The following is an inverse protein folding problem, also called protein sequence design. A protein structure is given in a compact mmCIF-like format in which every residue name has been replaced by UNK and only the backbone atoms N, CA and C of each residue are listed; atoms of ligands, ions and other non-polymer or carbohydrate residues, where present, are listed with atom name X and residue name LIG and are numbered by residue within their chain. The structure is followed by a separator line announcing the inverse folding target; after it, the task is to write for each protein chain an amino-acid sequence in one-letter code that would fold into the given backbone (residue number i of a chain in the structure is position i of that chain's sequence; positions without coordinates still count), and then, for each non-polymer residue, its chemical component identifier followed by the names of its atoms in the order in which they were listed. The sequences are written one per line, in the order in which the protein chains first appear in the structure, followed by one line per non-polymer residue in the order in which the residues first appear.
data_IF_700044722046
#
_entry.id   IF_700044722046
#
_cell.length_a   1.000
_cell.length_b   1.000
_cell.length_c   1.000
_cell.angle_alpha   90.00
_cell.angle_beta   90.00
_cell.angle_gamma   90.00
#
_symmetry.space_group_name_H-M   'P 1'
#
loop_
_entity.id
_entity.type
_entity.pdbx_description
1 polymer ?
#
# COMPACT_ATOMS: atom_id res chain seq x y z
N UNK A 1 16.24 -63.57 17.86
CA UNK A 1 17.41 -62.38 17.34
C UNK A 1 17.20 -61.29 18.22
N UNK A 2 16.93 -61.27 19.38
CA UNK A 2 16.32 -60.09 20.78
C UNK A 2 17.51 -59.12 21.48
N UNK A 3 18.26 -58.41 20.57
CA UNK A 3 19.40 -57.87 21.14
C UNK A 3 19.90 -56.52 19.64
N UNK A 4 20.31 -55.77 20.80
CA UNK A 4 20.91 -54.53 19.73
C UNK A 4 21.98 -53.89 20.66
N UNK A 5 23.03 -52.94 19.65
CA UNK A 5 24.14 -52.64 20.42
C UNK A 5 23.90 -51.04 20.92
N UNK A 6 24.17 -50.57 21.98
CA UNK A 6 24.24 -48.96 22.36
C UNK A 6 24.92 -48.51 22.96
N UNK A 7 25.50 -47.47 23.40
CA UNK A 7 26.01 -46.53 24.12
C UNK A 7 25.20 -46.32 25.51
N UNK A 8 26.06 -46.50 26.81
CA UNK A 8 25.29 -46.69 27.65
C UNK A 8 26.11 -45.26 28.36
N UNK A 9 25.56 -44.29 29.10
CA UNK A 9 25.98 -43.46 30.04
C UNK A 9 25.07 -43.71 31.48
N UNK A 10 25.89 -44.03 32.34
CA UNK A 10 25.35 -44.23 33.61
C UNK A 10 24.66 -42.84 34.79
N UNK A 11 25.16 -41.61 33.95
CA UNK A 11 24.48 -40.48 34.59
C UNK A 11 25.06 -39.75 35.42
N UNK A 12 26.48 -40.27 35.98
CA UNK A 12 27.61 -39.91 37.13
C UNK A 12 28.49 -39.12 36.63
N UNK A 13 28.90 -39.46 35.41
CA UNK A 13 30.05 -39.77 34.47
C UNK A 13 29.94 -39.48 33.04
N UNK A 14 30.66 -38.46 32.34
CA UNK A 14 30.45 -38.88 30.75
C UNK A 14 31.07 -39.86 30.15
N UNK A 15 31.69 -40.99 30.66
CA UNK A 15 31.71 -41.92 30.12
C UNK A 15 31.39 -43.45 29.19
N UNK A 16 31.48 -43.55 27.98
CA UNK A 16 30.85 -44.18 27.12
C UNK A 16 30.96 -45.75 27.33
N UNK A 17 30.01 -46.12 28.04
CA UNK A 17 30.10 -47.89 28.09
C UNK A 17 29.29 -48.24 26.55
N UNK A 18 30.02 -49.49 26.33
CA UNK A 18 29.31 -50.20 24.85
C UNK A 18 28.66 -51.30 25.42
N UNK A 19 27.16 -51.29 25.42
CA UNK A 19 26.47 -52.27 25.88
C UNK A 19 25.52 -52.88 25.01
N UNK A 20 25.09 -54.22 25.13
CA UNK A 20 24.31 -54.77 24.16
C UNK A 20 23.23 -55.05 25.05
N UNK A 21 22.22 -54.48 24.78
CA UNK A 21 20.34 -54.22 25.04
C UNK A 21 19.87 -55.22 24.04
N UNK A 22 19.35 -56.38 25.65
CA UNK A 22 18.34 -57.91 24.90
C UNK A 22 17.59 -57.29 25.89
N UNK A 23 16.43 -57.91 24.67
CA UNK A 23 14.70 -58.07 25.17
C UNK A 23 14.52 -59.49 25.76
N UNK A 24 14.15 -59.74 26.99
CA UNK A 24 13.38 -60.47 28.18
C UNK A 24 12.10 -61.34 27.29
N UNK A 25 11.45 -62.02 28.20
CA UNK A 25 10.27 -62.47 27.72
C UNK A 25 9.30 -61.62 28.91
N UNK A 26 8.24 -60.89 29.19
CA UNK A 26 7.79 -60.28 29.69
C UNK A 26 8.05 -58.41 29.99
N UNK A 27 8.06 -58.18 28.64
CA UNK A 27 8.44 -56.59 28.95
C UNK A 27 9.74 -56.38 29.57
N UNK A 28 10.61 -56.52 30.09
CA UNK A 28 11.57 -56.35 30.25
C UNK A 28 12.60 -56.37 29.99
N UNK A 29 13.65 -55.17 29.72
CA UNK A 29 15.07 -55.46 28.77
C UNK A 29 16.23 -55.53 29.90
N UNK A 30 17.32 -56.22 29.09
CA UNK A 30 18.77 -56.46 29.67
C UNK A 30 19.65 -55.58 29.48
N UNK A 31 20.34 -54.98 29.68
CA UNK A 31 21.40 -54.13 29.54
C UNK A 31 22.90 -54.59 29.42
N UNK A 32 23.42 -55.43 29.15
CA UNK A 32 25.11 -56.13 29.13
C UNK A 32 26.28 -55.73 28.67
N UNK A 33 26.81 -54.88 29.32
CA UNK A 33 28.54 -54.63 28.70
C UNK A 33 29.31 -54.87 30.13
N UNK A 34 30.63 -54.07 29.79
CA UNK A 34 31.74 -54.34 30.29
C UNK A 34 31.24 -53.02 31.96
N UNK A 35 31.18 -53.72 32.63
CA UNK A 35 31.12 -53.90 34.15
C UNK A 35 29.80 -52.37 34.58
N UNK A 36 28.62 -53.12 33.18
CA UNK A 36 27.18 -53.09 33.24
C UNK A 36 26.58 -54.47 33.14
N UNK A 37 25.59 -54.57 33.89
CA UNK A 37 24.02 -55.96 34.09
C UNK A 37 23.24 -55.16 34.64
N UNK A 38 22.25 -54.47 34.07
CA UNK A 38 21.43 -54.25 34.58
C UNK A 38 19.42 -54.94 33.81
N UNK A 39 18.91 -55.11 34.64
CA UNK A 39 17.41 -55.28 33.73
C UNK A 39 16.53 -54.27 34.72
N UNK A 40 15.33 -53.66 33.75
CA UNK A 40 14.59 -52.71 33.64
C UNK A 40 13.59 -53.19 32.78
N UNK A 41 11.94 -52.71 33.63
CA UNK A 41 11.04 -52.85 32.71
C UNK A 41 10.81 -51.76 31.67
N UNK A 42 10.64 -52.36 30.36
CA UNK A 42 10.66 -51.16 28.98
C UNK A 42 9.56 -50.28 29.50
N UNK A 43 8.54 -50.74 30.25
CA UNK A 43 7.49 -49.60 30.58
C UNK A 43 7.49 -48.44 31.42
N UNK A 44 9.23 -48.51 32.12
CA UNK A 44 9.68 -47.05 33.12
C UNK A 44 10.22 -46.58 32.28
N UNK A 45 10.83 -46.92 31.00
CA UNK A 45 11.59 -45.71 30.12
C UNK A 45 10.99 -45.02 29.22
N UNK A 46 11.87 -44.10 29.24
CA UNK A 46 11.34 -42.57 28.14
C UNK A 46 12.17 -42.75 26.98
N UNK A 47 11.84 -43.47 25.87
CA UNK A 47 12.38 -42.66 24.45
C UNK A 47 11.42 -41.44 24.32
N UNK A 48 13.03 -41.22 23.56
CA UNK A 48 13.01 -39.45 22.68
C UNK A 48 12.24 -39.79 21.51
N UNK A 49 11.82 -38.80 21.03
CA UNK A 49 10.80 -38.73 19.99
C UNK A 49 12.10 -38.67 18.83
N UNK A 50 11.21 -39.57 17.58
CA UNK A 50 12.64 -39.34 16.21
C UNK A 50 12.66 -37.86 16.02
N UNK A 51 13.90 -37.56 15.41
CA UNK A 51 14.73 -36.59 15.05
C UNK A 51 15.49 -36.96 13.59
N UNK A 52 14.75 -37.33 12.54
CA UNK A 52 15.60 -37.24 11.31
C UNK A 52 16.79 -38.57 11.28
N UNK A 53 18.04 -38.25 10.98
CA UNK A 53 19.17 -39.55 11.15
C UNK A 53 19.41 -39.72 12.60
N UNK A 54 19.06 -38.83 13.79
CA UNK A 54 20.21 -38.55 15.05
C UNK A 54 19.77 -39.73 15.89
N UNK A 55 21.33 -40.28 16.93
CA UNK A 55 20.69 -41.20 17.51
C UNK A 55 19.80 -41.08 18.72
N UNK A 56 19.32 -42.40 18.49
CA UNK A 56 17.79 -42.11 20.09
C UNK A 56 18.46 -42.52 21.27
N UNK A 57 17.62 -41.77 22.28
CA UNK A 57 17.85 -41.65 23.64
C UNK A 57 16.98 -42.15 24.36
N UNK A 58 17.40 -43.65 25.04
CA UNK A 58 16.29 -43.72 26.06
C UNK A 58 16.86 -43.51 27.04
N UNK A 59 16.00 -43.27 28.14
CA UNK A 59 16.62 -42.41 30.08
C UNK A 59 16.14 -43.54 30.45
N UNK A 60 16.52 -44.07 31.22
CA UNK A 60 16.36 -44.41 32.63
C UNK A 60 15.63 -43.85 33.86
N UNK A 61 14.99 -44.43 34.55
CA UNK A 61 14.52 -43.75 35.67
C UNK A 61 15.57 -43.26 36.88
N UNK A 62 16.93 -43.75 36.66
CA UNK A 62 17.76 -43.30 37.69
C UNK A 62 18.53 -42.04 36.89
N UNK A 63 18.31 -42.03 35.65
CA UNK A 63 18.86 -40.74 35.40
C UNK A 63 19.76 -41.10 33.80
N UNK A 64 20.33 -42.55 33.99
CA UNK A 64 21.43 -42.92 32.88
C UNK A 64 20.61 -43.18 31.69
N UNK A 65 21.68 -43.12 30.43
CA UNK A 65 20.76 -42.71 28.91
C UNK A 65 22.00 -44.12 28.23
N UNK A 66 20.95 -44.71 27.61
CA UNK A 66 21.30 -45.69 26.09
C UNK A 66 20.87 -44.33 24.96
N UNK A 67 21.88 -44.51 24.38
CA UNK A 67 22.50 -43.88 22.82
C UNK A 67 22.19 -45.04 21.83
N UNK A 68 21.32 -45.34 21.41
CA UNK A 68 20.82 -46.51 20.28
C UNK A 68 21.11 -46.14 18.68
N UNK A 69 21.72 -46.34 17.38
CA UNK A 69 21.74 -46.20 15.89
C UNK A 69 20.20 -46.83 15.60
N UNK A 70 19.55 -46.25 14.53
CA UNK A 70 18.38 -46.60 13.83
C UNK A 70 17.82 -48.15 13.91
N UNK A 71 18.01 -48.77 15.10
CA UNK A 71 16.98 -49.92 14.87
C UNK A 71 15.38 -49.80 14.84
N UNK A 72 14.84 -50.33 14.09
CA UNK A 72 13.54 -50.58 13.45
C UNK A 72 12.85 -51.40 15.03
N UNK A 73 13.77 -52.07 15.57
CA UNK A 73 13.53 -52.79 16.39
C UNK A 73 12.91 -52.39 18.02
N UNK A 74 13.45 -51.20 17.84
CA UNK A 74 13.25 -49.62 18.90
C UNK A 74 11.56 -49.80 18.87
N UNK A 75 11.15 -49.26 17.97
CA UNK A 75 9.58 -49.08 17.89
C UNK A 75 8.55 -50.17 18.29
N UNK A 76 9.35 -51.61 18.04
CA UNK A 76 8.55 -52.86 18.09
C UNK A 76 8.71 -52.85 19.89
N UNK A 77 9.86 -52.60 20.39
CA UNK A 77 9.99 -52.91 21.95
C UNK A 77 8.86 -51.35 23.12
N UNK A 78 8.73 -50.07 22.08
CA UNK A 78 8.46 -49.23 22.71
C UNK A 78 7.69 -48.18 21.81
N UNK A 79 6.19 -48.78 21.60
CA UNK A 79 5.32 -48.45 21.29
C UNK A 79 4.67 -47.12 21.94
N UNK A 80 5.20 -45.84 20.78
CA UNK A 80 4.69 -44.68 20.45
C UNK A 80 3.17 -44.74 20.85
N UNK A 81 2.51 -44.16 22.06
CA UNK A 81 1.04 -44.23 21.78
C UNK A 81 0.29 -43.03 21.19
N UNK A 82 0.96 -41.52 20.49
CA UNK A 82 0.69 -40.32 19.99
C UNK A 82 0.29 -40.64 18.64
N UNK A 83 -0.50 -40.76 18.06
CA UNK A 83 -1.16 -40.84 16.51
C UNK A 83 -0.38 -39.66 15.82
N UNK A 84 -0.52 -38.49 15.90
CA UNK A 84 0.05 -37.23 15.42
C UNK A 84 1.06 -37.87 15.06
N UNK A 85 2.80 -38.06 16.28
CA UNK A 85 3.33 -38.70 15.74
C UNK A 85 3.80 -39.30 14.62
N UNK A 86 2.74 -40.71 14.62
CA UNK A 86 3.29 -41.41 13.61
C UNK A 86 2.91 -40.71 12.21
N UNK A 87 1.78 -39.98 12.20
CA UNK A 87 1.53 -39.47 10.98
C UNK A 87 2.83 -38.41 10.74
N UNK A 88 3.22 -37.27 11.66
CA UNK A 88 4.21 -36.81 11.46
C UNK A 88 5.47 -37.55 10.94
N UNK A 89 5.33 -38.41 11.46
CA UNK A 89 7.12 -39.44 10.76
C UNK A 89 6.36 -40.05 9.38
N UNK A 90 5.41 -40.21 9.22
CA UNK A 90 5.32 -41.01 8.04
C UNK A 90 5.04 -39.74 6.71
N UNK A 91 4.83 -38.37 7.36
CA UNK A 91 4.88 -37.39 6.51
C UNK A 91 6.56 -36.75 6.22
N UNK A 92 7.51 -37.03 7.00
CA UNK A 92 8.60 -36.72 7.13
C UNK A 92 9.44 -37.78 6.31
N UNK A 93 9.04 -39.13 6.30
CA UNK A 93 9.86 -40.20 5.71
C UNK A 93 9.49 -40.25 4.09
N UNK A 94 8.51 -39.49 3.97
CA UNK A 94 7.88 -39.13 2.32
C UNK A 94 8.91 -37.44 2.01
N UNK A 95 9.97 -37.01 1.56
CA UNK A 95 10.23 -35.79 0.83
C UNK A 95 9.40 -34.96 -0.42
N UNK A 96 8.71 -36.09 -0.68
CA UNK A 96 7.78 -35.24 -1.56
C UNK A 96 6.64 -35.00 -0.84
N UNK A 97 5.85 -35.99 0.01
CA UNK A 97 4.94 -34.84 1.19
C UNK A 97 5.18 -33.91 2.02
N UNK A 98 6.31 -33.83 2.15
CA UNK A 98 6.79 -32.50 2.83
C UNK A 98 6.89 -31.29 1.72
N UNK A 99 7.83 -31.67 0.41
CA UNK A 99 7.79 -30.51 -0.26
C UNK A 99 6.18 -30.38 -0.85
N UNK A 100 5.07 -31.08 -0.68
CA UNK A 100 3.56 -31.13 -1.02
C UNK A 100 3.16 -30.26 -0.13
N UNK A 101 3.56 -30.49 1.21
CA UNK A 101 3.04 -29.27 2.51
C UNK A 101 3.59 -27.77 1.86
N UNK A 102 4.80 -28.08 1.77
CA UNK A 102 5.38 -26.40 1.67
C UNK A 102 4.68 -25.77 1.03
N UNK A 103 4.40 -26.42 -0.24
CA UNK A 103 3.98 -25.60 -1.30
C UNK A 103 2.31 -25.75 -1.26
N UNK A 104 1.85 -26.45 -0.56
CA UNK A 104 -0.37 -26.22 -0.13
C UNK A 104 -0.07 -24.73 1.02
N UNK A 105 1.30 -24.91 1.85
CA UNK A 105 1.55 -24.00 3.00
C UNK A 105 1.27 -22.29 2.02
N UNK A 106 2.25 -22.41 0.85
CA UNK A 106 3.08 -21.32 0.06
C UNK A 106 1.66 -20.51 -0.67
N UNK A 107 1.14 -21.91 -1.33
CA UNK A 107 0.08 -21.50 -2.01
C UNK A 107 -1.97 -20.80 -0.65
N UNK A 108 -1.76 -21.26 0.37
CA UNK A 108 -2.88 -21.16 1.18
C UNK A 108 -2.07 -19.62 1.70
N UNK A 109 -0.36 -19.56 1.79
CA UNK A 109 -0.34 -17.80 2.01
C UNK A 109 -0.88 -16.98 1.21
N UNK A 110 0.04 -17.31 0.21
CA UNK A 110 0.00 -16.55 -0.65
C UNK A 110 -1.78 -16.10 -1.20
N UNK A 111 -2.89 -16.99 -1.23
CA UNK A 111 -3.96 -16.61 -1.55
C UNK A 111 -4.67 -15.99 -0.06
N UNK A 112 -3.88 -16.49 1.51
CA UNK A 112 -4.46 -15.45 2.13
C UNK A 112 -3.90 -13.91 2.18
N UNK A 113 -3.21 -13.68 1.48
CA UNK A 113 -1.96 -12.41 1.28
C UNK A 113 -3.15 -11.33 0.34
N UNK A 114 -3.29 -12.75 -0.88
CA UNK A 114 -4.13 -11.58 -2.25
C UNK A 114 -5.42 -11.69 -2.15
N UNK A 115 -6.17 -12.47 -1.41
CA UNK A 115 -7.24 -12.50 -1.93
C UNK A 115 -8.08 -12.25 0.15
N UNK A 116 -7.54 -13.20 0.97
CA UNK A 116 -8.28 -12.78 2.03
C UNK A 116 -7.71 -11.65 2.94
N UNK A 117 -6.30 -10.98 2.87
CA UNK A 117 -6.72 -9.41 3.40
C UNK A 117 -7.40 -8.58 2.68
N UNK A 118 -7.78 -8.20 1.55
CA UNK A 118 -8.38 -7.63 0.93
C UNK A 118 -9.91 -7.32 0.87
N UNK A 119 -10.66 -8.47 1.37
CA UNK A 119 -11.72 -9.17 1.30
C UNK A 119 -12.13 -8.60 2.89
N UNK A 120 -10.78 -8.57 3.70
CA UNK A 120 -11.08 -8.83 5.19
C UNK A 120 -11.25 -7.33 5.39
N UNK A 121 -10.17 -6.56 5.12
CA UNK A 121 -9.97 -4.96 4.81
C UNK A 121 -11.14 -4.33 4.42
N UNK A 122 -12.00 -4.66 3.18
CA UNK A 122 -12.78 -4.12 2.67
C UNK A 122 -14.14 -4.44 3.43
N UNK A 123 -14.67 -5.33 4.27
CA UNK A 123 -15.87 -5.74 5.52
C UNK A 123 -15.23 -4.58 6.46
N UNK A 124 -13.99 -4.80 7.06
CA UNK A 124 -13.75 -3.64 8.09
C UNK A 124 -14.25 -2.23 8.02
N UNK A 125 -14.05 -2.08 6.54
CA UNK A 125 -13.55 -0.53 5.90
C UNK A 125 -15.28 -0.17 5.75
N UNK A 126 -16.27 -0.87 5.43
CA UNK A 126 -17.21 -0.74 5.52
C UNK A 126 -18.18 -0.95 6.72
N UNK A 127 -17.95 -1.47 7.50
CA UNK A 127 -18.28 -1.41 9.07
C UNK A 127 -18.19 0.00 9.94
N UNK A 128 -16.65 0.44 9.63
CA UNK A 128 -16.21 1.91 10.42
C UNK A 128 -17.29 2.56 10.21
N UNK A 129 -17.43 3.42 11.65
CA UNK A 129 -18.37 4.24 12.09
C UNK A 129 -17.65 5.91 11.43
N UNK A 130 -18.68 6.68 10.72
CA UNK A 130 -18.10 7.99 9.93
C UNK A 130 -17.61 8.91 11.09
N UNK A 131 -18.35 8.44 12.10
CA UNK A 131 -17.00 9.32 13.85
C UNK A 131 -16.00 9.18 13.26
N UNK A 132 -15.81 7.99 13.42
CA UNK A 132 -14.30 7.68 13.56
C UNK A 132 -13.34 8.15 12.38
N UNK A 133 -13.95 7.75 10.95
CA UNK A 133 -13.36 8.24 10.16
C UNK A 133 -13.19 9.76 10.10
N UNK A 134 -13.91 10.51 10.33
CA UNK A 134 -13.66 12.08 11.02
C UNK A 134 -12.66 12.25 11.61
N UNK A 135 -12.63 11.77 13.10
CA UNK A 135 -12.02 11.61 13.90
C UNK A 135 -9.99 11.42 13.56
N UNK A 136 -10.05 10.38 12.54
CA UNK A 136 -9.04 9.93 11.81
C UNK A 136 -8.48 11.25 10.90
N UNK A 137 -9.36 11.44 10.23
CA UNK A 137 -9.48 12.50 9.15
C UNK A 137 -8.60 13.85 10.11
N UNK A 138 -8.57 14.65 11.44
CA UNK A 138 -8.80 15.37 12.06
C UNK A 138 -6.93 15.43 12.34
N UNK A 139 -6.83 13.88 12.61
CA UNK A 139 -5.66 13.44 13.07
C UNK A 139 -4.62 13.63 12.05
N UNK A 140 -4.51 12.69 10.77
CA UNK A 140 -3.53 12.74 9.72
C UNK A 140 -3.70 14.04 9.37
N UNK A 141 -4.94 15.33 9.02
CA UNK A 141 -4.42 16.38 9.14
C UNK A 141 -3.24 16.97 9.95
N UNK A 142 -3.48 16.79 11.38
CA UNK A 142 -2.99 17.51 12.15
C UNK A 142 -1.49 17.28 11.89
N UNK A 143 -1.33 15.76 11.68
CA UNK A 143 0.03 15.26 11.25
C UNK A 143 0.81 15.91 9.99
N UNK A 144 0.29 16.12 9.21
CA UNK A 144 0.60 16.79 7.84
C UNK A 144 1.07 18.13 8.07
N UNK A 145 -0.03 19.10 8.93
CA UNK A 145 0.17 20.28 9.29
C UNK A 145 1.56 20.42 10.06
N UNK A 146 2.08 19.01 11.27
CA UNK A 146 3.14 19.41 12.00
C UNK A 146 4.25 18.84 11.43
N UNK A 147 4.52 17.83 10.83
CA UNK A 147 5.41 17.06 10.50
C UNK A 147 5.90 16.84 8.67
N UNK A 148 5.16 17.26 7.72
CA UNK A 148 5.31 17.27 6.43
C UNK A 148 5.10 18.60 5.78
N UNK A 149 4.81 19.62 6.72
CA UNK A 149 5.30 20.87 6.12
C UNK A 149 3.75 21.32 5.30
N UNK A 150 2.95 21.08 5.29
CA UNK A 150 1.74 21.71 5.32
C UNK A 150 1.21 22.69 5.68
N UNK A 151 1.67 23.67 5.49
CA UNK A 151 1.32 25.28 6.69
C UNK A 151 0.20 25.64 5.75
N UNK A 152 -0.31 26.70 6.22
CA UNK A 152 -1.31 27.96 5.92
C UNK A 152 -1.04 28.26 4.55
N UNK A 153 -2.61 28.11 4.11
CA UNK A 153 -2.37 28.50 2.32
C UNK A 153 -1.88 30.09 2.37
N UNK A 154 -1.43 29.97 1.21
CA UNK A 154 -1.02 31.44 0.57
C UNK A 154 -2.01 32.17 -0.02
N UNK A 155 -2.55 31.31 -0.72
CA UNK A 155 -3.94 31.48 -1.47
C UNK A 155 -4.89 32.82 -1.22
N UNK A 156 -5.34 33.74 -1.59
CA UNK A 156 -6.16 34.63 -0.62
C UNK A 156 -7.48 34.32 -0.56
N UNK A 157 -8.08 34.85 0.35
CA UNK A 157 -9.78 33.99 0.64
C UNK A 157 -10.43 34.36 -0.20
N UNK A 158 -10.59 34.68 -1.02
CA UNK A 158 -11.56 34.84 -2.25
C UNK A 158 -11.83 33.74 -3.36
N UNK A 159 -10.36 33.94 -3.44
CA UNK A 159 -9.77 32.24 -4.38
C UNK A 159 -10.00 30.89 -3.82
N UNK A 160 -9.60 30.87 -2.71
CA UNK A 160 -10.60 29.97 -1.48
C UNK A 160 -11.96 29.48 -1.51
N UNK A 161 -12.31 30.62 -1.42
CA UNK A 161 -13.86 30.43 -1.61
C UNK A 161 -14.85 30.55 -2.66
N UNK A 162 -13.94 30.85 -3.77
CA UNK A 162 -14.60 30.12 -5.21
C UNK A 162 -14.06 28.72 -5.43
N UNK A 163 -12.95 28.68 -5.47
CA UNK A 163 -12.51 26.98 -4.94
C UNK A 163 -13.40 26.18 -4.71
N UNK A 164 -13.81 26.64 -2.93
CA UNK A 164 -14.55 25.65 -1.78
C UNK A 164 -16.05 25.65 -2.50
N UNK A 165 -16.68 26.74 -3.48
CA UNK A 165 -17.71 27.08 -3.97
C UNK A 165 -17.83 26.02 -5.25
N UNK A 166 -17.29 25.75 -6.02
CA UNK A 166 -16.90 24.50 -6.93
C UNK A 166 -16.89 23.27 -6.40
N UNK A 167 -15.78 23.00 -5.43
CA UNK A 167 -16.22 21.98 -4.89
C UNK A 167 -17.44 21.58 -3.83
N UNK A 168 -18.25 22.58 -3.68
CA UNK A 168 -19.55 22.16 -2.92
C UNK A 168 -20.55 22.02 -3.88
N UNK A 169 -20.37 22.24 -5.14
CA UNK A 169 -21.35 21.76 -6.37
C UNK A 169 -20.84 19.95 -6.70
N UNK A 170 -19.89 20.07 -6.42
CA UNK A 170 -19.33 18.66 -6.70
C UNK A 170 -19.48 17.25 -5.93
N UNK A 171 -20.04 18.16 -4.71
CA UNK A 171 -20.44 17.19 -3.98
C UNK A 171 -21.69 17.36 -3.14
N UNK A 172 -22.74 18.20 -3.84
CA UNK A 172 -24.05 18.61 -3.84
C UNK A 172 -24.90 17.69 -4.15
N UNK A 173 -24.48 16.21 -4.88
CA UNK A 173 -25.28 15.38 -5.39
C UNK A 173 -25.38 14.42 -4.66
N UNK A 174 -24.04 13.99 -3.56
CA UNK A 174 -24.00 12.86 -2.46
C UNK A 174 -24.64 12.94 -1.65
N UNK A 175 -25.05 11.98 -0.71
CA UNK A 175 -26.09 11.37 0.31
C UNK A 175 -25.66 11.73 1.37
N UNK A 176 -23.93 12.47 1.53
CA UNK A 176 -23.94 12.87 3.00
C UNK A 176 -22.42 13.87 2.41
N UNK A 177 -23.21 15.24 1.59
CA UNK A 177 -22.29 16.38 0.94
C UNK A 177 -21.93 17.08 2.30
N UNK A 178 -22.40 17.08 3.25
CA UNK A 178 -22.09 17.87 4.96
C UNK A 178 -20.59 17.31 5.34
N UNK A 179 -20.48 15.68 5.25
CA UNK A 179 -18.48 15.48 5.64
C UNK A 179 -17.99 16.16 5.04
N UNK A 180 -17.74 16.12 3.43
CA UNK A 180 -16.79 16.91 2.82
C UNK A 180 -16.52 18.10 2.99
N UNK A 181 -15.19 18.29 3.08
CA UNK A 181 -14.26 20.04 2.92
C UNK A 181 -13.43 19.88 1.85
N UNK A 182 -12.99 20.67 1.54
CA UNK A 182 -11.77 21.06 1.08
C UNK A 182 -10.82 21.78 1.57
N UNK A 183 -10.10 21.30 1.86
CA UNK A 183 -8.94 22.49 2.80
C UNK A 183 -7.44 22.56 2.12
N UNK A 184 -7.13 24.01 1.70
CA UNK A 184 -5.80 24.55 1.00
C UNK A 184 -4.37 24.37 2.26
N UNK A 185 -3.53 24.03 1.59
CA UNK A 185 -2.42 24.02 2.15
C UNK A 185 -1.21 24.84 1.53
N UNK A 186 0.18 25.13 1.91
CA UNK A 186 1.47 25.86 1.32
C UNK A 186 1.99 24.36 1.32
N UNK A 187 2.38 23.53 0.47
CA UNK A 187 3.43 22.68 0.79
C UNK A 187 4.47 22.79 -0.33
N UNK A 188 5.61 23.03 -0.36
CA UNK A 188 6.46 23.80 -1.21
C UNK A 188 7.49 22.46 -1.11
N UNK A 189 7.96 21.52 -0.19
CA UNK A 189 8.42 20.38 -0.36
C UNK A 189 7.71 19.07 -0.96
N UNK A 190 6.47 19.21 -1.30
CA UNK A 190 5.70 18.13 -1.58
C UNK A 190 5.07 18.73 -3.17
N UNK A 191 5.23 19.96 -3.43
CA UNK A 191 4.85 20.42 -4.55
C UNK A 191 3.28 20.38 -4.93
N UNK A 192 3.48 20.34 -6.34
CA UNK A 192 1.41 20.21 -6.69
C UNK A 192 0.84 18.80 -6.28
N UNK A 193 0.19 19.13 -5.81
CA UNK A 193 -0.53 17.93 -4.92
C UNK A 193 -2.04 18.25 -4.40
N UNK A 194 -2.95 16.86 -4.67
CA UNK A 194 -4.37 16.65 -3.76
C UNK A 194 -4.56 15.55 -3.33
N UNK A 195 -4.89 15.17 -2.35
CA UNK A 195 -5.19 14.23 -1.41
C UNK A 195 -6.42 14.30 -0.59
N UNK A 196 -6.51 12.60 -0.67
CA UNK A 196 -8.18 12.25 0.39
C UNK A 196 -7.84 11.79 1.88
N UNK A 197 -8.00 12.83 2.58
CA UNK A 197 -8.13 12.00 4.04
C UNK A 197 -9.18 11.79 4.85
N UNK A 198 -9.28 10.39 5.13
CA UNK A 198 -10.53 9.95 5.62
C UNK A 198 -11.70 10.85 6.32
N UNK A 199 -12.23 10.53 6.11
CA UNK A 199 -13.25 11.63 7.26
C UNK A 199 -14.08 12.91 5.99
N UNK A 200 -13.59 13.06 4.63
CA UNK A 200 -14.06 13.43 3.93
C UNK A 200 -13.29 14.93 3.69
N UNK A 201 -12.01 15.23 4.10
CA UNK A 201 -11.08 15.95 3.90
C UNK A 201 -10.58 15.44 2.34
N UNK A 202 -10.35 16.96 1.72
CA UNK A 202 -10.04 16.60 1.23
C UNK A 202 -8.90 18.40 0.83
N UNK A 203 -7.41 17.65 0.96
CA UNK A 203 -5.89 18.63 0.93
C UNK A 203 -5.80 18.44 -0.21
N UNK A 204 -5.81 20.18 -0.53
CA UNK A 204 -5.30 20.64 -1.68
C UNK A 204 -3.81 21.65 -1.90
N UNK A 205 -2.89 21.39 -2.17
CA UNK A 205 -1.62 21.99 -2.27
C UNK A 205 -2.04 23.46 -3.11
N UNK A 206 -1.34 24.82 -2.39
CA UNK A 206 -1.33 25.61 -3.43
C UNK A 206 -0.77 25.85 -5.02
N UNK A 207 0.45 25.20 -4.56
CA UNK A 207 1.46 24.86 -5.97
C UNK A 207 0.36 23.99 -7.04
N UNK A 208 -0.58 23.56 -5.95
CA UNK A 208 -1.60 22.80 -7.55
C UNK A 208 -2.40 23.46 -8.52
N UNK A 209 -3.01 24.79 -6.87
CA UNK A 209 -3.58 25.77 -8.03
C UNK A 209 -2.70 26.61 -8.66
N UNK A 210 -1.83 26.79 -8.45
CA UNK A 210 -0.80 27.53 -9.33
C UNK A 210 -0.07 26.99 -10.81
N UNK A 211 -0.17 25.90 -10.37
CA UNK A 211 0.03 24.90 -11.59
C UNK A 211 -1.60 24.48 -12.46
N UNK A 212 -2.65 24.61 -12.32
CA UNK A 212 -3.94 24.26 -13.03
C UNK A 212 -3.39 25.66 -13.83
N UNK A 213 -3.82 25.57 -15.36
CA UNK A 213 -4.24 26.44 -16.17
C UNK A 213 -5.81 27.32 -16.10
N UNK A 214 -6.90 26.37 -15.47
CA UNK A 214 -8.29 26.05 -15.76
C UNK A 214 -8.64 25.65 -14.39
N UNK A 215 -9.82 26.56 -13.93
CA UNK A 215 -10.88 25.83 -12.69
C UNK A 215 -11.19 24.82 -12.90
N UNK A 216 -11.47 24.33 -14.32
CA UNK A 216 -11.92 22.94 -14.61
C UNK A 216 -11.02 21.57 -14.60
N UNK A 217 -9.78 21.94 -14.59
CA UNK A 217 -8.91 20.85 -14.16
C UNK A 217 -8.56 20.72 -12.30
N UNK A 218 -9.37 21.95 -11.68
CA UNK A 218 -9.13 21.72 -10.37
C UNK A 218 -10.57 21.15 -9.91
N UNK A 219 -11.48 20.80 -10.64
CA UNK A 219 -12.61 20.44 -10.49
C UNK A 219 -12.29 18.76 -11.10
N UNK A 220 -11.87 18.54 -11.88
CA UNK A 220 -11.54 17.12 -12.28
C UNK A 220 -10.77 16.70 -11.47
N UNK A 221 -9.48 16.82 -10.97
CA UNK A 221 -8.93 16.45 -9.72
C UNK A 221 -9.54 16.47 -8.47
N UNK A 222 -10.45 17.24 -7.85
CA UNK A 222 -11.04 17.02 -6.72
C UNK A 222 -11.97 16.03 -7.33
N UNK A 223 -12.57 15.95 -8.30
CA UNK A 223 -13.67 14.95 -8.30
C UNK A 223 -12.79 13.51 -8.04
N UNK A 224 -11.32 13.39 -8.58
CA UNK A 224 -11.15 11.81 -8.23
C UNK A 224 -10.49 12.07 -6.90
N UNK A 225 -10.39 12.69 -6.27
CA UNK A 225 -10.33 12.54 -4.86
C UNK A 225 -11.05 12.40 -4.16
N UNK A 226 -13.10 13.33 -4.52
CA UNK A 226 -13.73 13.03 -3.80
C UNK A 226 -14.23 11.29 -3.76
N UNK A 227 -13.78 10.56 -5.34
CA UNK A 227 -14.37 9.26 -5.66
C UNK A 227 -13.13 8.40 -5.11
N UNK A 228 -11.75 8.79 -4.56
CA UNK A 228 -11.25 8.10 -3.18
C UNK A 228 -11.94 7.92 -2.18
N UNK A 229 -12.43 9.06 -1.70
CA UNK A 229 -13.22 9.48 -0.67
C UNK A 229 -14.32 8.53 -0.07
N UNK A 230 -15.47 8.71 -1.47
CA UNK A 230 -16.25 7.93 -2.04
C UNK A 230 -16.02 6.70 -1.67
N UNK A 231 -15.12 5.84 -1.74
CA UNK A 231 -14.73 4.34 -2.03
C UNK A 231 -13.89 4.06 -0.66
N UNK A 232 -13.92 4.79 -0.01
CA UNK A 232 -13.16 4.86 1.61
C UNK A 232 -11.35 4.01 0.83
N UNK A 233 -11.16 4.57 -0.35
CA UNK A 233 -9.88 4.12 -0.48
C UNK A 233 -8.51 4.25 0.56
N UNK A 234 -8.40 5.38 1.02
CA UNK A 234 -7.13 5.58 1.95
C UNK A 234 -7.38 4.46 2.66
N UNK A 235 -8.61 4.48 3.53
CA UNK A 235 -9.42 3.62 4.83
C UNK A 235 -8.56 2.35 4.40
N UNK A 236 -9.40 1.42 3.42
CA UNK A 236 -9.35 0.32 2.82
C UNK A 236 -7.18 -0.25 2.74
N UNK A 237 -6.77 0.87 2.19
CA UNK A 237 -5.18 0.88 1.94
C UNK A 237 -4.94 0.46 3.43
N UNK A 238 -4.94 1.60 4.21
CA UNK A 238 -4.35 1.75 5.69
C UNK A 238 -4.95 0.21 6.08
N UNK A 239 -6.23 -0.32 6.09
CA UNK A 239 -6.18 -1.78 6.48
C UNK A 239 -5.25 -2.74 6.15
N UNK A 240 -5.34 -2.60 4.66
CA UNK A 240 -4.66 -3.67 4.41
C UNK A 240 -3.18 -3.77 4.69
N UNK A 241 -2.48 -2.83 4.86
CA UNK A 241 -1.08 -2.67 5.13
C UNK A 241 -1.00 -2.76 6.93
N UNK A 242 -1.80 -2.33 7.60
CA UNK A 242 -1.79 -2.70 9.05
C UNK A 242 -1.81 -4.19 9.33
N UNK A 243 -2.67 -5.06 8.40
CA UNK A 243 -2.12 -6.22 8.63
C UNK A 243 -1.49 -7.46 7.53
N UNK A 244 -1.10 -6.48 7.34
CA UNK A 244 0.52 -7.26 6.90
C UNK A 244 1.34 -6.83 7.87
N UNK A 245 1.40 -6.05 8.44
CA UNK A 245 2.53 -5.64 9.86
C UNK A 245 2.20 -6.46 10.79
N UNK A 246 0.90 -6.81 11.34
CA UNK A 246 0.30 -7.77 12.46
C UNK A 246 0.64 -9.40 12.00
N UNK A 247 0.72 -9.20 10.44
CA UNK A 247 1.23 -11.32 9.53
C UNK A 247 2.37 -10.97 10.11
N UNK A 248 2.90 -10.22 9.85
CA UNK A 248 4.52 -10.16 9.85
C UNK A 248 4.94 -10.37 11.25
N UNK A 249 4.37 -9.36 12.41
CA UNK A 249 4.40 -9.49 13.84
C UNK A 249 3.91 -10.80 14.40
N UNK A 250 3.61 -11.58 13.89
CA UNK A 250 3.10 -13.14 14.18
C UNK A 250 3.76 -14.41 13.57
N UNK A 251 4.42 -13.89 12.48
CA UNK A 251 5.82 -14.65 11.78
C UNK A 251 6.83 -14.48 12.21
N UNK A 252 7.16 -13.31 13.03
CA UNK A 252 8.52 -12.92 13.86
C UNK A 252 8.17 -13.03 15.15
N UNK A 253 7.63 -13.05 15.52
CA UNK A 253 7.11 -13.20 17.08
C UNK A 253 7.55 -11.22 18.11
N UNK A 254 7.56 -10.77 16.97
CA UNK A 254 7.68 -9.42 17.64
C UNK A 254 6.49 -8.46 17.68
N UNK A 255 6.04 -8.24 18.49
CA UNK A 255 4.62 -7.79 18.88
C UNK A 255 4.37 -6.25 19.25
N UNK A 256 6.06 -5.46 19.61
CA UNK A 256 5.99 -4.18 19.83
C UNK A 256 5.88 -2.80 18.55
N UNK A 257 5.44 -3.50 17.82
CA UNK A 257 5.23 -2.58 16.43
C UNK A 257 3.67 -1.87 16.48
N UNK A 258 2.55 -2.33 17.28
CA UNK A 258 1.34 -1.98 17.06
C UNK A 258 0.63 -0.55 17.15
N UNK A 259 1.73 -0.13 17.97
CA UNK A 259 1.78 1.42 18.40
C UNK A 259 2.12 2.57 16.94
N UNK A 260 3.03 1.83 16.57
CA UNK A 260 3.62 2.86 15.57
C UNK A 260 2.66 2.88 14.14
N UNK A 261 1.37 2.42 13.83
CA UNK A 261 0.82 2.37 12.64
C UNK A 261 0.07 3.78 12.74
N UNK A 262 -0.18 4.38 13.60
CA UNK A 262 -0.94 5.25 13.73
C UNK A 262 -0.42 6.77 13.10
N UNK A 263 0.84 6.81 13.63
CA UNK A 263 1.93 7.79 13.42
C UNK A 263 2.31 7.90 11.71
N UNK A 264 2.53 6.61 11.10
CA UNK A 264 2.81 6.32 9.74
C UNK A 264 1.43 6.78 9.02
N UNK A 265 0.39 6.60 9.21
CA UNK A 265 -0.59 7.05 8.20
C UNK A 265 -0.54 8.58 7.06
N UNK A 266 0.37 9.46 7.84
CA UNK A 266 0.25 10.31 6.95
C UNK A 266 1.41 10.62 5.65
N UNK A 267 2.19 9.79 5.98
CA UNK A 267 3.66 9.50 5.37
C UNK A 267 3.41 8.43 4.32
N UNK A 268 2.39 7.71 4.63
CA UNK A 268 2.26 6.09 3.90
C UNK A 268 0.84 7.09 2.98
N UNK A 269 0.24 7.57 3.39
CA UNK A 269 -1.22 8.02 2.18
C UNK A 269 -0.30 9.07 0.98
N UNK A 270 0.94 9.75 1.58
CA UNK A 270 2.22 10.39 0.58
C UNK A 270 2.79 9.63 -0.48
N UNK A 271 3.13 7.94 0.24
CA UNK A 271 4.29 7.30 -0.39
C UNK A 271 3.49 5.96 -0.80
N UNK A 272 2.34 5.95 -1.01
CA UNK A 272 1.64 4.69 -0.97
C UNK A 272 0.87 4.81 -2.72
N UNK A 273 1.12 3.46 -3.44
CA UNK A 273 0.29 3.65 -4.55
C UNK A 273 -1.02 3.18 -4.44
N UNK A 274 -2.29 4.19 -4.78
CA UNK A 274 -3.12 2.91 -4.80
C UNK A 274 -3.07 2.02 -5.97
N UNK A 275 -4.15 1.08 -5.26
CA UNK A 275 -4.13 -0.36 -6.37
C UNK A 275 -5.01 0.45 -7.87
N UNK A 276 -4.52 -0.39 -8.96
CA UNK A 276 -4.85 0.06 -10.20
C UNK A 276 -6.53 0.21 -10.42
N UNK A 277 -7.53 -1.02 -9.85
CA UNK A 277 -8.40 -1.15 -9.49
C UNK A 277 -8.85 0.64 -8.79
N UNK A 278 -8.53 0.87 -7.50
CA UNK A 278 -8.72 1.94 -6.71
C UNK A 278 -8.77 3.17 -8.06
N UNK A 279 -7.56 3.39 -8.62
CA UNK A 279 -7.56 4.31 -9.28
C UNK A 279 -8.60 4.34 -10.42
N UNK A 280 -8.95 3.38 -11.25
CA UNK A 280 -9.90 3.08 -11.63
C UNK A 280 -11.58 3.37 -11.51
N UNK A 281 -11.48 2.84 -10.46
CA UNK A 281 -12.94 3.35 -9.72
C UNK A 281 -13.07 5.50 -9.01
N UNK A 282 -11.90 5.62 -8.88
CA UNK A 282 -11.93 7.08 -8.72
C UNK A 282 -11.98 7.91 -10.07
N UNK A 283 -11.65 7.71 -11.14
CA UNK A 283 -11.26 8.09 -12.35
C UNK A 283 -12.97 7.94 -12.72
N UNK A 284 -13.54 6.56 -12.90
CA UNK A 284 -14.98 6.67 -13.38
C UNK A 284 -15.73 7.30 -12.51
N UNK A 285 -15.71 7.13 -11.11
CA UNK A 285 -16.82 7.85 -10.34
C UNK A 285 -16.02 9.82 -10.59
N UNK A 286 -15.13 10.26 -11.04
CA UNK A 286 -14.73 11.37 -11.33
C UNK A 286 -15.48 11.96 -12.66
N UNK A 287 -15.40 10.85 -13.69
CA UNK A 287 -15.85 11.19 -15.00
C UNK A 287 -17.57 11.69 -15.30
N UNK A 288 -17.83 10.87 -13.97
CA UNK A 288 -19.28 10.43 -13.76
C UNK A 288 -19.75 11.62 -13.12
N UNK A 289 -18.81 12.54 -12.21
CA UNK A 289 -19.11 13.77 -11.59
C UNK A 289 -19.26 15.16 -12.16
N UNK A 290 -18.49 14.63 -13.13
CA UNK A 290 -17.90 15.93 -13.93
C UNK A 290 -19.09 16.16 -15.27
N UNK A 291 -19.43 15.00 -15.62
CA UNK A 291 -20.71 15.19 -16.77
C UNK A 291 -21.53 15.49 -16.19
N UNK A 292 -22.05 14.66 -14.80
CA UNK A 292 -23.51 15.15 -14.09
C UNK A 292 -23.18 17.53 -14.03
N UNK A 293 -21.90 17.64 -13.59
CA UNK A 293 -22.05 19.27 -13.46
C UNK A 293 -21.78 19.67 -14.54
N UNK A 294 -21.73 19.10 -15.98
CA UNK A 294 -21.82 19.79 -17.26
C UNK A 294 -20.25 20.27 -17.75
N UNK A 295 -19.47 19.51 -16.83
CA UNK A 295 -18.06 19.63 -17.40
C UNK A 295 -17.57 18.76 -17.78
N UNK A 296 -16.56 18.93 -18.96
CA UNK A 296 -16.33 17.43 -20.12
C UNK A 296 -15.28 17.11 -19.28
N UNK A 297 -14.93 15.37 -19.05
CA UNK A 297 -14.35 14.76 -18.51
C UNK A 297 -12.62 14.88 -19.37
N UNK A 298 -12.83 15.70 -20.06
CA UNK A 298 -11.27 15.19 -20.51
C UNK A 298 -10.85 16.90 -19.95
N UNK A 299 -11.12 17.38 -19.23
CA UNK A 299 -10.60 18.42 -18.61
C UNK A 299 -9.58 17.90 -17.19
N UNK A 300 -9.71 16.01 -16.89
CA UNK A 300 -8.62 15.30 -16.31
C UNK A 300 -7.64 15.33 -17.02
N UNK A 301 -7.78 14.69 -18.79
CA UNK A 301 -6.58 14.47 -18.82
C UNK A 301 -5.63 15.44 -19.29
N UNK A 302 -6.46 16.74 -19.02
CA UNK A 302 -5.72 18.13 -19.36
C UNK A 302 -4.85 18.71 -18.11
N UNK A 303 -5.57 18.25 -16.91
CA UNK A 303 -5.08 18.28 -15.33
C UNK A 303 -3.77 17.19 -15.43
N UNK A 304 -3.66 15.84 -15.76
CA UNK A 304 -3.12 14.85 -15.32
C UNK A 304 -1.81 15.58 -16.86
N UNK A 305 -1.97 15.47 -17.58
CA UNK A 305 -1.03 16.46 -18.49
C UNK A 305 -0.03 17.56 -18.16
N UNK A 306 -0.88 18.60 -17.65
CA UNK A 306 0.21 19.64 -16.24
C UNK A 306 1.12 19.02 -15.14
N UNK A 307 0.57 17.92 -14.44
CA UNK A 307 1.52 17.47 -13.40
C UNK A 307 2.36 16.67 -14.12
N UNK A 308 2.18 15.83 -15.44
CA UNK A 308 3.18 14.78 -16.34
C UNK A 308 4.00 15.82 -17.06
N UNK A 309 3.75 17.41 -17.51
CA UNK A 309 5.04 18.18 -18.19
C UNK A 309 5.82 18.71 -16.93
N UNK A 310 4.90 18.99 -15.78
CA UNK A 310 5.77 19.63 -14.21
C UNK A 310 6.76 18.72 -13.72
N UNK A 311 6.34 16.96 -13.81
CA UNK A 311 7.59 16.18 -13.22
C UNK A 311 8.28 15.43 -14.01
N UNK A 312 7.95 15.86 -15.49
CA UNK A 312 9.07 15.17 -16.40
C UNK A 312 9.84 16.59 -16.52
N UNK A 313 9.84 17.90 -16.33
CA UNK A 313 10.82 19.28 -15.97
C UNK A 313 11.48 19.10 -15.40
N UNK A 314 11.54 18.67 -13.58
CA UNK A 314 11.90 19.42 -12.68
C UNK A 314 13.16 18.15 -12.59
N UNK A 315 13.31 16.90 -12.85
CA UNK A 315 14.07 16.38 -13.04
C UNK A 315 15.13 16.08 -11.28
N UNK A 316 14.10 16.50 -10.56
CA UNK A 316 14.49 16.16 -8.74
C UNK A 316 13.72 16.03 -8.19
N UNK A 317 14.07 14.14 -8.31
CA UNK A 317 13.69 12.86 -7.20
C UNK A 317 12.77 13.39 -5.73
N UNK A 318 12.48 14.13 -5.25
CA UNK A 318 12.00 14.34 -3.84
C UNK A 318 10.17 14.56 -3.73
N UNK A 319 9.84 16.04 -4.42
CA UNK A 319 8.59 16.26 -4.77
C UNK A 319 7.37 15.29 -5.99
N UNK A 320 7.76 14.89 -7.18
CA UNK A 320 7.71 14.05 -7.88
C UNK A 320 6.99 12.84 -7.18
N UNK A 321 8.02 12.55 -6.10
CA UNK A 321 7.68 11.30 -5.71
C UNK A 321 6.65 10.91 -5.11
N UNK A 322 6.09 12.36 -4.65
CA UNK A 322 4.85 12.08 -3.51
C UNK A 322 3.77 11.85 -4.64
N UNK A 323 3.20 13.11 -5.42
CA UNK A 323 2.41 12.85 -6.37
C UNK A 323 2.34 11.65 -7.19
N UNK A 324 3.38 11.37 -7.85
CA UNK A 324 3.33 10.04 -8.77
C UNK A 324 3.47 8.83 -7.76
N UNK A 325 4.12 8.86 -6.31
CA UNK A 325 3.48 7.96 -5.44
C UNK A 325 2.07 7.36 -5.36
N UNK A 326 1.49 7.99 -5.01
CA UNK A 326 -0.23 8.35 -4.42
C UNK A 326 -0.60 8.31 -6.02
N UNK A 327 -0.65 8.21 -6.98
CA UNK A 327 -1.63 8.67 -8.13
C UNK A 327 -0.31 8.13 -9.17
N UNK A 328 -0.24 6.93 -10.14
CA UNK A 328 0.77 6.46 -11.41
C UNK A 328 0.35 6.96 -12.56
N UNK A 329 1.38 7.72 -13.38
CA UNK A 329 1.00 8.33 -14.46
C UNK A 329 0.41 7.02 -15.25
N UNK A 330 -0.78 8.14 -16.07
CA UNK A 330 -0.94 6.06 -17.29
C UNK A 330 -1.61 7.13 -18.28
N UNK A 331 -0.55 6.43 -19.29
CA UNK A 331 -1.58 7.20 -21.04
C UNK A 331 -2.86 6.60 -21.06
N UNK A 332 -2.97 5.20 -20.04
CA UNK A 332 -4.27 4.43 -20.60
C UNK A 332 -5.66 5.09 -19.88
N UNK A 333 -5.19 6.49 -18.61
CA UNK A 333 -6.35 7.31 -18.01
C UNK A 333 -6.09 8.53 -18.72
N UNK A 334 -5.57 8.47 -19.36
CA UNK A 334 -5.69 10.06 -20.50
C UNK A 334 -6.29 9.64 -21.15
N UNK A 335 -6.33 8.59 -22.21
CA UNK A 335 -6.94 8.18 -23.26
C UNK A 335 -8.33 7.83 -22.62
N UNK A 336 -8.59 7.25 -20.94
CA UNK A 336 -9.84 6.80 -21.01
C UNK A 336 -11.18 8.22 -20.59
N UNK A 337 -10.22 9.07 -19.95
CA UNK A 337 -10.27 10.55 -19.95
C UNK A 337 -11.24 11.22 -21.21
N UNK A 338 -10.36 11.20 -22.11
CA UNK A 338 -10.23 11.71 -23.74
C UNK A 338 -11.36 10.94 -23.99
N UNK A 339 -11.34 9.85 -24.15
CA UNK A 339 -12.81 8.89 -24.53
C UNK A 339 -14.06 9.45 -24.33
N UNK A 340 -13.94 9.71 -22.97
CA UNK A 340 -15.34 9.92 -22.07
C UNK A 340 -15.74 11.60 -22.71
N UNK A 341 -14.74 12.01 -22.64
CA UNK A 341 -14.70 13.70 -23.15
C UNK A 341 -15.72 13.73 -24.56
N UNK A 342 -15.08 13.14 -25.02
CA UNK A 342 -15.65 12.86 -26.42
C UNK A 342 -16.83 12.51 -26.60
N UNK A 343 -17.21 11.40 -25.75
CA UNK A 343 -18.49 10.92 -25.33
C UNK A 343 -19.46 12.22 -24.69
N UNK A 344 -18.95 12.49 -24.25
CA UNK A 344 -19.51 13.67 -23.27
C UNK A 344 -20.25 14.77 -24.16
N UNK A 345 -19.19 15.15 -24.97
CA UNK A 345 -19.48 16.33 -26.13
C UNK A 345 -20.31 15.74 -27.39
N UNK A 346 -20.41 14.37 -27.85
CA UNK A 346 -21.71 14.03 -28.77
C UNK A 346 -22.74 13.77 -28.08
N UNK A 347 -23.09 14.00 -26.95
CA UNK A 347 -24.29 14.25 -25.97
C UNK A 347 -24.38 15.72 -25.68
N UNK A 348 -23.82 16.46 -25.96
CA UNK A 348 -23.77 17.88 -25.37
C UNK A 348 -22.85 18.54 -25.73
N UNK A 349 -22.99 18.99 -27.48
CA UNK A 349 -22.56 19.56 -28.30
C UNK A 349 -22.21 20.62 -28.51
N UNK A 350 -23.10 21.86 -27.51
CA UNK A 350 -23.00 22.96 -27.08
C UNK A 350 -22.05 23.13 -26.19
N UNK A 351 -21.62 22.19 -25.47
CA UNK A 351 -20.46 22.52 -24.58
C UNK A 351 -19.32 22.58 -25.37
N UNK A 352 -19.01 22.03 -26.84
CA UNK A 352 -17.77 22.06 -27.41
C UNK A 352 -16.41 23.05 -27.04
N UNK A 353 -16.85 24.40 -26.94
CA UNK A 353 -16.25 25.26 -26.56
C UNK A 353 -15.34 25.77 -25.64
N UNK A 354 -15.75 24.61 -24.78
CA UNK A 354 -15.90 24.39 -23.37
C UNK A 354 -14.92 23.55 -22.79
N UNK A 355 -14.52 22.48 -23.71
CA UNK A 355 -13.26 21.53 -23.85
C UNK A 355 -12.21 21.78 -23.99
N UNK A 356 -10.69 21.53 -23.00
CA UNK A 356 -9.60 21.61 -22.99
C UNK A 356 -9.25 21.72 -24.02
N UNK A 357 -8.33 22.58 -24.74
CA UNK A 357 -7.71 22.80 -26.20
C UNK A 357 -8.83 22.91 -27.50
N UNK A 358 -9.91 23.20 -27.22
CA UNK A 358 -10.55 23.58 -28.19
C UNK A 358 -10.25 24.87 -29.00
N UNK A 359 -9.87 24.29 -29.92
CA UNK A 359 -9.80 25.54 -31.63
C UNK A 359 -10.78 25.77 -32.44
N UNK A 360 -11.20 26.96 -32.41
CA UNK A 360 -12.25 27.66 -33.30
C UNK A 360 -12.16 27.58 -34.72
N UNK A 361 -10.43 27.55 -34.68
CA UNK A 361 -10.36 27.67 -36.39
C UNK A 361 -10.36 25.75 -36.87
N UNK A 362 -9.77 24.68 -36.04
CA UNK A 362 -10.41 23.33 -36.56
C UNK A 362 -11.34 23.14 -36.21
N UNK A 363 -12.19 23.63 -35.08
CA UNK A 363 -13.77 22.87 -34.79
C UNK A 363 -14.77 23.46 -36.01
N UNK A 364 -14.45 24.96 -35.84
CA UNK A 364 -15.31 25.77 -36.33
C UNK A 364 -15.25 26.15 -37.91
N UNK A 365 -14.06 26.63 -38.71
CA UNK A 365 -13.35 26.99 -39.66
C UNK A 365 -13.55 28.38 -39.56
N UNK A 366 -13.56 29.17 -38.10
CA UNK A 366 -13.65 30.01 -37.85
C UNK A 366 -12.01 30.82 -37.14
N UNK A 367 -11.36 30.57 -38.56
CA UNK A 367 -9.58 31.16 -38.28
C UNK A 367 -9.96 32.82 -37.86
N UNK A 368 -9.14 33.28 -37.12
CA UNK A 368 -8.63 34.80 -37.54
C UNK A 368 -8.00 34.92 -38.76
N UNK A 369 -9.06 35.84 -39.35
CA UNK A 369 -7.99 36.36 -40.80
C UNK A 369 -6.83 36.49 -40.71
N UNK A 370 -5.82 35.62 -41.09
CA UNK A 370 -4.48 35.94 -41.42
C UNK A 370 -4.06 37.36 -41.82
N UNK A 371 -5.18 37.72 -43.02
CA UNK A 371 -4.99 39.50 -43.30
C UNK A 371 -5.22 40.25 -42.68
N UNK A 372 -5.88 40.20 -41.13
CA UNK A 372 -5.86 41.36 -40.72
C UNK A 372 -4.73 42.18 -39.84
N UNK A 373 -4.06 41.11 -39.80
CA UNK A 373 -2.30 42.25 -39.11
C UNK A 373 -1.25 42.50 -40.23
N UNK A 374 -1.94 42.94 -41.79
CA UNK A 374 -1.03 43.43 -43.01
C UNK A 374 -0.92 44.93 -42.73
N UNK A 375 -1.49 45.64 -42.02
CA UNK A 375 -1.34 47.30 -41.68
C UNK A 375 -0.82 47.61 -40.53
N UNK A 376 0.31 48.59 -40.27
CA UNK A 376 0.85 48.93 -39.08
C UNK A 376 0.34 49.57 -38.06
N UNK A 377 -1.07 49.18 -37.62
CA UNK A 377 -1.34 49.88 -36.63
C UNK A 377 -1.66 48.86 -35.14
N UNK A 378 -1.23 47.72 -35.12
CA UNK A 378 -1.04 47.26 -33.77
C UNK A 378 0.60 47.32 -33.27
N UNK A 379 0.20 48.84 -32.65
CA UNK A 379 1.34 49.41 -31.38
C UNK A 379 1.07 48.13 -30.12
N UNK A 380 1.88 47.60 -29.63
CA UNK A 380 2.27 46.49 -28.81
C UNK A 380 2.15 47.51 -27.28
N UNK A 381 0.79 47.66 -26.60
CA UNK A 381 0.56 48.15 -25.27
C UNK A 381 1.63 48.27 -24.37
N UNK A 382 3.02 47.26 -24.72
CA UNK A 382 4.41 47.17 -23.78
C UNK A 382 5.27 47.63 -24.02
N UNK A 383 5.50 48.16 -25.34
CA UNK A 383 6.56 49.15 -25.48
C UNK A 383 6.31 50.45 -26.08
N UNK A 384 5.46 51.24 -25.30
CA UNK A 384 4.83 52.73 -25.19
C UNK A 384 5.66 53.19 -23.72
N UNK A 385 6.29 52.90 -23.18
CA UNK A 385 6.78 53.53 -22.23
C UNK A 385 8.19 52.90 -21.82
N UNK A 386 8.90 53.51 -23.18
CA UNK A 386 10.62 54.25 -22.64
C UNK A 386 11.01 55.15 -23.69
N UNK A 387 10.53 56.05 -23.83
CA UNK A 387 11.46 57.01 -24.16
C UNK A 387 11.05 58.09 -24.33
N UNK A 388 11.22 58.98 -22.86
CA UNK A 388 10.46 60.55 -22.71
C UNK A 388 11.69 60.42 -21.19
N UNK A 389 12.81 60.93 -21.40
CA UNK A 389 13.64 61.61 -20.43
C UNK A 389 15.06 61.44 -21.30
N UNK A 390 15.63 62.61 -22.03
CA UNK A 390 17.14 63.24 -21.85
C UNK A 390 16.54 65.00 -22.16
N UNK A 391 17.20 66.12 -21.49
CA UNK A 391 17.36 67.06 -21.63
C UNK A 391 18.40 67.66 -22.31
N UNK A 392 18.05 68.37 -23.59
CA UNK A 392 18.92 68.89 -24.52
C UNK A 392 19.71 69.84 -24.16
N UNK A 393 21.49 69.39 -24.86
CA UNK A 393 22.40 70.20 -24.35
C UNK A 393 22.35 71.69 -24.90
N UNK A 394 21.87 72.72 -24.38
CA UNK A 394 22.48 73.73 -25.14
C UNK A 394 24.09 74.36 -24.97
N UNK A 395 24.26 74.23 -26.22
CA UNK A 395 25.37 75.05 -26.70
C UNK A 395 25.47 76.25 -27.16
N UNK A 396 25.99 77.60 -25.97
CA UNK A 396 26.29 78.84 -26.21
C UNK A 396 27.62 79.00 -26.18
N UNK A 397 27.83 79.49 -27.05
CA UNK A 397 29.55 79.78 -27.20
C UNK A 397 29.94 81.16 -26.80
N UNK A 398 30.87 81.30 -25.97
CA UNK A 398 31.79 82.68 -26.03
C UNK A 398 32.78 82.41 -25.02
#
# INVERSE_FOLDING_TARGET
MNAFRAHYFDGQSSRLHEVEVRRLDGGRIRIVGVGVDREEAAATLRLTPRLARTLRTIELADGARLMASHDDRLDQWFPGHDRLQRLVDRFERHAQAVAASIVVCLVIGLATFVWGVPWLSDRIAAEVPKAVEASLGDQVLGQLDRYLGFDASKLDGTRQAELGGRFDRLVAGLSDATGYRVVFRNAEGVGPNALAVPGGIVVVTDQLVDLLGDDREFDAVVAHEIGHQQHRHALRQTLRSSFVLVIAALFTGDVSSASTIVVAVPTFLLQSHYSRGFEQEADRFAFDTLAAQRISPAWFASAMRRLDAHYDSDGDDDAGVAYLSSHPRSADRIAAAEASGATFIAAHPELLRETPGYDPCAAEGLCPDEDACADDACIDPDEAEEYEDEPAAADDGS
#
